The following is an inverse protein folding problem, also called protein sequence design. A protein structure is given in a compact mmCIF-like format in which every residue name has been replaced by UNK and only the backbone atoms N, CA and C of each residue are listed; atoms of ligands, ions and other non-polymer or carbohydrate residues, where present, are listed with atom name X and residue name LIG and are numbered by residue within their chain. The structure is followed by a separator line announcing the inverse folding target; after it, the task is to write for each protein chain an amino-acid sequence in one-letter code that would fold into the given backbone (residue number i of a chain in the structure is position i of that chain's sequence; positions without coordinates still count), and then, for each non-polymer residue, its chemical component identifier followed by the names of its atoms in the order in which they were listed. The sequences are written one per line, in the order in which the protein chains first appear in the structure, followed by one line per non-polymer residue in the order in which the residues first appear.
data_IF_051520497127
#
_entry.id   IF_051520497127
#
_cell.length_a   1.000
_cell.length_b   1.000
_cell.length_c   1.000
_cell.angle_alpha   90.00
_cell.angle_beta   90.00
_cell.angle_gamma   90.00
#
_symmetry.space_group_name_H-M   'P 1'
#
loop_
_entity.id
_entity.type
_entity.pdbx_description
1 polymer ?
#
# COMPACT_ATOMS: atom_id res chain seq x y z
N UNK A 1 9.71 33.37 16.30
CA UNK A 1 9.55 32.35 17.11
C UNK A 1 10.44 31.49 15.92
N UNK A 2 11.36 30.70 16.32
CA UNK A 2 12.90 30.36 14.83
C UNK A 2 11.97 30.41 13.92
N UNK A 3 12.98 31.06 12.92
CA UNK A 3 12.57 30.86 11.90
C UNK A 3 13.96 29.81 10.75
N UNK A 4 14.34 29.30 11.92
CA UNK A 4 15.05 28.18 11.18
C UNK A 4 14.85 26.97 10.58
N UNK A 5 14.53 27.05 9.33
CA UNK A 5 13.83 25.58 8.98
C UNK A 5 14.83 24.04 9.55
N UNK A 6 14.75 22.94 9.15
CA UNK A 6 15.10 22.17 9.33
C UNK A 6 16.20 21.78 7.68
N UNK A 7 17.43 21.34 7.78
CA UNK A 7 18.11 21.32 7.01
C UNK A 7 17.24 19.12 6.37
N UNK A 8 17.61 19.53 4.80
CA UNK A 8 17.22 18.25 4.39
C UNK A 8 17.48 16.78 4.86
N UNK A 9 18.93 16.80 5.34
CA UNK A 9 19.50 15.79 6.40
C UNK A 9 18.35 15.48 7.51
N UNK A 10 18.25 16.42 7.98
CA UNK A 10 17.24 16.70 9.46
C UNK A 10 15.84 15.83 9.13
N UNK A 11 15.38 16.54 7.96
CA UNK A 11 13.95 16.13 7.45
C UNK A 11 13.96 14.80 7.39
N UNK A 12 15.29 14.24 6.40
CA UNK A 12 15.47 13.15 6.00
C UNK A 12 15.68 11.86 7.44
N UNK A 13 16.73 12.28 8.35
CA UNK A 13 16.19 11.77 9.36
C UNK A 13 14.75 11.37 10.43
N UNK A 14 14.41 12.86 10.65
CA UNK A 14 13.55 12.45 11.18
C UNK A 14 11.86 12.12 11.00
N UNK A 15 11.77 11.92 8.85
CA UNK A 15 10.71 10.85 8.64
C UNK A 15 11.37 9.88 8.19
N UNK A 16 12.39 9.52 8.53
CA UNK A 16 12.70 8.18 8.40
C UNK A 16 12.64 7.96 6.85
N UNK A 17 13.45 8.71 5.91
CA UNK A 17 13.43 9.04 4.42
C UNK A 17 14.52 8.71 4.14
N UNK A 18 15.33 8.33 2.94
CA UNK A 18 16.32 8.69 2.09
C UNK A 18 16.29 10.13 2.33
N UNK A 19 17.51 11.05 1.95
CA UNK A 19 17.73 12.13 1.41
C UNK A 19 17.47 12.23 -0.39
N UNK A 20 17.89 11.30 -1.21
CA UNK A 20 17.29 11.00 -2.08
C UNK A 20 16.17 10.55 -2.99
N UNK A 21 14.89 10.46 -1.57
CA UNK A 21 13.80 10.50 -1.12
C UNK A 21 13.39 11.71 -1.76
N UNK A 22 13.62 12.41 -0.67
CA UNK A 22 13.19 14.18 -0.24
C UNK A 22 13.63 14.65 -1.85
N UNK A 23 14.71 14.37 -2.36
CA UNK A 23 15.45 15.29 -3.54
C UNK A 23 14.36 14.79 -4.99
N UNK A 24 14.21 13.32 -4.73
CA UNK A 24 12.95 12.61 -5.53
C UNK A 24 11.55 13.31 -5.64
N UNK A 25 11.14 13.47 -4.55
CA UNK A 25 9.82 14.19 -4.22
C UNK A 25 9.38 15.32 -4.51
N UNK A 26 10.85 16.50 -4.31
CA UNK A 26 11.08 17.53 -5.06
C UNK A 26 11.07 17.48 -6.85
N UNK A 27 11.68 16.74 -7.00
CA UNK A 27 11.34 16.26 -8.45
C UNK A 27 10.36 16.27 -8.90
N UNK A 28 9.62 15.76 -8.70
CA UNK A 28 8.28 15.17 -9.31
C UNK A 28 7.13 16.26 -8.51
N UNK A 29 7.72 17.10 -7.91
CA UNK A 29 6.98 18.19 -7.82
C UNK A 29 5.71 18.31 -6.70
N UNK A 30 6.65 17.00 -5.55
CA UNK A 30 5.57 16.85 -4.54
C UNK A 30 6.36 17.62 -3.19
N UNK A 31 6.83 17.92 -3.30
CA UNK A 31 7.73 18.78 -2.08
C UNK A 31 8.30 20.00 -2.81
N UNK A 32 8.40 20.80 -2.19
CA UNK A 32 9.69 22.14 -2.52
C UNK A 32 10.52 22.65 -1.24
N UNK A 33 11.93 23.08 -1.07
CA UNK A 33 12.10 23.35 0.32
C UNK A 33 11.98 25.12 0.13
N UNK A 34 11.64 25.13 1.89
CA UNK A 34 11.22 26.26 1.64
C UNK A 34 12.35 27.86 1.48
N UNK A 35 13.74 27.34 1.92
CA UNK A 35 14.68 28.11 1.47
C UNK A 35 16.14 27.12 1.10
N UNK A 36 16.53 27.89 0.33
CA UNK A 36 18.61 27.41 0.65
C UNK A 36 19.34 28.45 1.40
N UNK A 37 20.53 27.28 2.03
CA UNK A 37 21.15 28.43 2.84
C UNK A 37 22.76 27.93 2.16
N UNK A 38 23.16 29.03 1.06
CA UNK A 38 24.56 27.50 0.39
C UNK A 38 23.77 26.80 -0.66
N UNK A 39 24.35 25.47 -0.82
CA UNK A 39 23.98 24.60 -0.79
C UNK A 39 22.87 23.32 -0.19
N UNK A 40 22.97 23.76 0.65
CA UNK A 40 22.21 22.69 1.88
C UNK A 40 20.35 23.52 1.41
N UNK A 41 19.39 22.73 1.73
CA UNK A 41 17.57 23.38 1.50
C UNK A 41 17.32 22.81 3.02
N UNK A 42 16.32 23.74 3.53
CA UNK A 42 15.32 24.12 4.40
C UNK A 42 13.96 23.75 4.25
N UNK A 43 13.50 23.21 5.22
CA UNK A 43 11.86 22.92 4.78
C UNK A 43 11.51 23.50 6.35
N UNK A 44 10.64 24.65 6.29
CA UNK A 44 9.81 24.83 7.98
C UNK A 44 8.68 24.30 7.75
N UNK A 45 8.22 24.36 9.17
CA UNK A 45 6.63 23.43 9.32
C UNK A 45 5.81 23.55 8.57
N UNK A 46 5.24 23.91 7.56
CA UNK A 46 4.87 23.93 6.65
C UNK A 46 4.98 23.21 5.13
N UNK A 47 5.94 22.98 4.90
CA UNK A 47 6.77 21.81 4.16
C UNK A 47 6.61 20.58 4.95
N UNK A 48 6.92 20.34 6.22
CA UNK A 48 6.97 19.25 6.78
C UNK A 48 5.24 18.77 6.78
N UNK A 49 4.32 19.73 7.60
CA UNK A 49 3.29 19.50 7.16
C UNK A 49 2.71 18.71 5.55
N UNK A 50 2.94 19.37 4.40
CA UNK A 50 3.30 18.63 3.05
C UNK A 50 4.04 17.58 3.01
N UNK A 51 5.20 17.20 3.54
CA UNK A 51 5.63 15.85 3.50
C UNK A 51 4.82 15.01 4.36
N UNK A 52 4.26 14.74 5.82
CA UNK A 52 3.36 14.45 6.62
C UNK A 52 2.21 13.99 5.91
N UNK A 53 1.51 14.57 5.09
CA UNK A 53 0.55 14.77 3.88
C UNK A 53 1.06 13.24 2.80
N UNK A 54 2.09 13.76 2.40
CA UNK A 54 2.66 12.53 1.35
C UNK A 54 2.50 11.60 1.86
N UNK A 55 3.03 11.32 3.39
CA UNK A 55 2.88 9.89 3.76
C UNK A 55 2.01 9.37 3.97
N UNK A 56 1.13 9.95 4.47
CA UNK A 56 -0.35 9.32 4.76
C UNK A 56 -1.07 8.67 3.22
N UNK A 57 -0.56 9.36 2.35
CA UNK A 57 -1.03 8.60 1.01
C UNK A 57 0.06 7.21 0.58
N UNK A 58 0.91 7.88 0.51
CA UNK A 58 2.31 7.07 0.32
C UNK A 58 2.33 5.58 0.68
N UNK A 59 2.36 5.89 2.20
CA UNK A 59 3.25 4.72 2.97
C UNK A 59 1.80 3.97 4.04
N UNK A 60 0.51 5.24 4.29
CA UNK A 60 -0.30 4.27 5.22
C UNK A 60 -1.64 3.90 4.14
N UNK A 61 -1.96 4.93 3.27
CA UNK A 61 -2.55 4.28 2.08
C UNK A 61 -2.09 3.68 1.09
N UNK A 62 -1.04 3.38 0.76
CA UNK A 62 -0.08 2.09 -0.23
C UNK A 62 -0.56 2.72 -1.19
N UNK A 63 -0.45 4.19 -1.82
CA UNK A 63 -0.68 4.86 -3.01
C UNK A 63 1.07 5.23 -3.91
N UNK A 64 0.76 4.89 -4.59
CA UNK A 64 1.08 5.07 -6.40
C UNK A 64 1.85 6.45 -5.66
N UNK A 65 3.04 7.08 -6.17
CA UNK A 65 3.37 8.13 -6.36
C UNK A 65 2.97 8.93 -7.31
N UNK A 66 2.09 8.77 -8.49
CA UNK A 66 0.86 8.58 -9.05
C UNK A 66 -0.20 9.39 -8.92
N UNK A 67 -0.35 8.26 -8.52
CA UNK A 67 -2.13 8.27 -7.55
C UNK A 67 -2.02 9.14 -6.43
N UNK A 68 -0.94 9.22 -5.22
CA UNK A 68 -0.33 10.15 -4.40
C UNK A 68 -0.46 11.51 -5.17
N UNK A 69 0.42 11.81 -6.07
CA UNK A 69 0.30 13.20 -6.84
C UNK A 69 -0.70 13.94 -7.18
N UNK A 70 -1.70 12.84 -7.57
CA UNK A 70 -3.11 13.00 -8.51
C UNK A 70 -4.53 13.23 -6.96
N UNK A 71 -3.92 12.41 -5.70
CA UNK A 71 -4.63 13.32 -4.91
C UNK A 71 -4.37 14.68 -4.14
N UNK A 72 -3.42 14.59 -4.27
CA UNK A 72 -2.65 16.09 -3.48
C UNK A 72 -3.04 16.98 -4.59
N UNK A 73 -3.24 16.81 -5.70
CA UNK A 73 -3.49 18.20 -6.74
C UNK A 73 -4.92 18.06 -6.95
N UNK A 74 -5.42 17.29 -6.59
CA UNK A 74 -7.19 16.99 -6.56
C UNK A 74 -7.95 18.44 -6.41
N UNK A 75 -8.45 19.20 -6.99
CA UNK A 75 -9.21 20.64 -6.49
C UNK A 75 -10.54 20.23 -5.84
N UNK A 76 -10.84 18.80 -6.46
CA UNK A 76 -12.31 18.70 -6.23
C UNK A 76 -12.76 16.97 -5.22
N UNK A 77 -13.25 17.47 -4.41
CA UNK A 77 -13.82 16.37 -3.58
C UNK A 77 -14.06 14.79 -4.76
N UNK A 78 -14.43 15.19 -5.70
CA UNK A 78 -15.29 14.00 -6.36
C UNK A 78 -13.85 13.93 -7.33
N UNK A 79 -13.01 14.06 -7.75
CA UNK A 79 -11.70 13.64 -8.09
C UNK A 79 -10.92 13.11 -7.27
N UNK A 80 -10.84 13.06 -6.06
CA UNK A 80 -10.21 12.94 -5.13
C UNK A 80 -10.93 11.50 -4.95
N UNK A 81 -12.32 11.28 -4.62
CA UNK A 81 -13.10 10.46 -4.00
C UNK A 81 -12.81 8.98 -4.96
N UNK A 82 -12.66 9.72 -7.20
CA UNK A 82 -12.78 8.25 -7.35
C UNK A 82 -11.15 7.58 -7.10
N UNK A 83 -9.95 8.36 -7.22
CA UNK A 83 -8.64 7.89 -6.73
C UNK A 83 -8.85 6.91 -5.98
N UNK A 84 -9.13 7.42 -4.26
CA UNK A 84 -9.23 6.78 -3.46
C UNK A 84 -10.33 5.55 -3.27
N UNK A 85 -11.21 5.92 -3.94
CA UNK A 85 -12.42 4.25 -4.36
C UNK A 85 -11.33 3.48 -5.23
N UNK A 86 -11.00 3.37 -5.60
CA UNK A 86 -9.71 2.92 -6.84
C UNK A 86 -8.43 2.21 -6.28
N UNK A 87 -8.08 3.24 -5.52
CA UNK A 87 -7.16 2.50 -4.37
C UNK A 87 -8.15 1.44 -3.18
N UNK A 88 -8.90 1.91 -2.53
CA UNK A 88 -9.52 0.73 -1.72
C UNK A 88 -10.02 -0.58 -2.10
N UNK A 89 -11.04 -0.60 -3.30
CA UNK A 89 -11.20 -1.38 -4.06
C UNK A 89 -10.09 -2.40 -4.29
N UNK A 90 -8.39 -2.24 -4.90
CA UNK A 90 -7.55 -2.72 -5.27
C UNK A 90 -7.20 -3.21 -3.51
N UNK A 91 -6.71 -2.68 -2.58
CA UNK A 91 -6.83 -3.20 -0.84
C UNK A 91 -7.74 -4.14 -0.81
N UNK A 92 -9.10 -3.75 -1.08
CA UNK A 92 -9.94 -4.83 -0.62
C UNK A 92 -9.65 -6.05 -1.36
N UNK A 93 -9.24 -6.17 -2.44
CA UNK A 93 -9.01 -7.48 -3.23
C UNK A 93 -7.79 -8.21 -2.82
N UNK A 94 -6.97 -7.40 -2.77
CA UNK A 94 -5.48 -8.20 -2.09
C UNK A 94 -5.61 -8.61 -0.31
N UNK A 95 -6.49 -7.68 0.13
CA UNK A 95 -6.86 -8.41 1.53
C UNK A 95 -7.88 -9.67 1.25
N UNK A 96 -8.81 -9.96 0.57
CA UNK A 96 -9.21 -11.66 -0.08
C UNK A 96 -8.03 -12.03 -0.66
N UNK A 97 -7.41 -12.05 -0.95
CA UNK A 97 -6.16 -12.92 -1.88
C UNK A 97 -5.54 -13.34 -0.49
N UNK A 98 -4.89 -12.08 0.23
CA UNK A 98 -4.08 -12.72 1.65
C UNK A 98 -4.89 -13.31 2.86
N UNK A 99 -5.99 -12.98 3.01
CA UNK A 99 -6.95 -14.08 3.75
C UNK A 99 -6.91 -15.67 3.58
N UNK A 100 -7.28 -15.57 2.11
CA UNK A 100 -7.34 -16.98 1.53
C UNK A 100 -6.14 -17.92 1.31
N UNK A 101 -5.17 -17.42 1.32
CA UNK A 101 -3.47 -17.87 1.40
C UNK A 101 -3.32 -18.12 2.87
N UNK A 102 -3.44 -17.34 3.83
CA UNK A 102 -3.43 -17.75 5.37
C UNK A 102 -4.18 -18.51 5.56
N UNK A 103 -5.83 -18.43 5.34
CA UNK A 103 -6.70 -19.63 5.32
C UNK A 103 -6.18 -20.82 5.27
N UNK A 104 -5.21 -21.29 3.94
CA UNK A 104 -4.69 -22.21 3.52
C UNK A 104 -3.60 -22.58 4.38
N UNK A 105 -2.65 -21.69 4.75
CA UNK A 105 -1.29 -21.74 5.87
C UNK A 105 -1.81 -22.51 6.75
N UNK A 106 -3.10 -21.60 7.64
CA UNK A 106 -3.30 -22.25 8.69
C UNK A 106 -4.40 -23.89 9.18
N UNK A 107 -4.80 -24.43 7.53
CA UNK A 107 -5.23 -25.40 7.55
C UNK A 107 -4.12 -26.74 7.49
N UNK A 108 -2.88 -25.99 6.56
CA UNK A 108 -1.91 -27.12 6.30
C UNK A 108 -1.49 -27.25 7.96
N UNK A 109 -0.77 -26.41 8.54
CA UNK A 109 -0.54 -26.74 9.88
C UNK A 109 -1.12 -27.39 10.63
N UNK A 110 -2.16 -27.29 10.63
CA UNK A 110 -3.57 -28.06 11.37
C UNK A 110 -3.44 -29.19 11.09
N UNK A 111 -3.11 -29.47 9.63
CA UNK A 111 -3.90 -30.98 9.18
C UNK A 111 -3.36 -32.07 9.98
N UNK A 112 -3.91 -33.17 10.37
CA UNK A 112 -2.74 -34.12 10.86
C UNK A 112 -2.28 -35.42 9.44
N UNK A 113 -2.61 -34.94 8.61
CA UNK A 113 -2.62 -35.63 7.57
C UNK A 113 -0.88 -35.59 6.81
N UNK A 114 -0.17 -36.76 7.15
CA UNK A 114 1.26 -36.66 6.19
C UNK A 114 0.97 -35.84 4.96
N UNK A 115 0.04 -36.89 3.87
CA UNK A 115 -0.50 -35.87 2.68
C UNK A 115 -1.40 -35.28 2.95
N UNK A 116 -1.31 -34.32 3.11
CA UNK A 116 -2.32 -32.81 2.54
C UNK A 116 -3.01 -33.10 1.65
N UNK A 117 -3.00 -33.29 0.52
CA UNK A 117 -3.66 -33.78 -0.41
C UNK A 117 -4.93 -34.97 -0.29
N UNK A 118 -4.48 -35.30 0.48
CA UNK A 118 -5.64 -36.86 1.00
C UNK A 118 -6.51 -36.40 2.61
N UNK A 119 -6.35 -34.97 2.81
CA UNK A 119 -7.12 -34.31 3.53
C UNK A 119 -8.28 -34.50 3.02
N UNK A 120 -9.80 -34.84 3.64
CA UNK A 120 -10.91 -34.53 2.69
C UNK A 120 -10.74 -32.72 2.58
N UNK A 121 -10.94 -32.08 3.26
CA UNK A 121 -11.06 -30.36 3.04
C UNK A 121 -10.31 -30.38 1.93
N UNK A 122 -9.11 -30.32 1.59
CA UNK A 122 -7.89 -30.58 0.87
C UNK A 122 -7.78 -30.60 -0.35
N UNK A 123 -8.29 -32.10 -0.44
CA UNK A 123 -8.76 -32.79 -1.68
C UNK A 123 -10.14 -32.11 -2.36
N UNK A 124 -11.25 -32.10 -1.64
CA UNK A 124 -12.24 -31.30 -1.69
C UNK A 124 -11.91 -30.11 -2.60
N UNK A 125 -11.06 -29.16 -1.77
CA UNK A 125 -10.82 -27.89 -2.63
C UNK A 125 -10.15 -28.25 -4.05
N UNK A 126 -9.05 -29.31 -4.08
CA UNK A 126 -7.78 -29.54 -5.53
C UNK A 126 -8.87 -29.87 -6.37
N UNK A 127 -9.84 -30.58 -6.37
CA UNK A 127 -11.03 -31.28 -6.97
C UNK A 127 -11.88 -30.18 -7.61
N UNK A 128 -12.41 -29.28 -7.02
CA UNK A 128 -13.24 -28.31 -7.55
C UNK A 128 -11.86 -26.96 -8.30
N UNK A 129 -11.09 -27.23 -8.31
CA UNK A 129 -9.93 -26.49 -8.80
C UNK A 129 -10.07 -27.24 -10.07
N UNK A 130 -9.55 -28.38 -9.81
CA UNK A 130 -9.83 -29.11 -11.59
C UNK A 130 -10.82 -28.97 -12.05
N UNK A 131 -12.37 -29.01 -11.74
CA UNK A 131 -13.03 -29.05 -12.21
C UNK A 131 -13.66 -27.76 -12.58
N UNK A 132 -13.33 -26.49 -11.64
CA UNK A 132 -13.71 -25.39 -12.80
C UNK A 132 -12.51 -25.20 -14.26
N UNK A 133 -11.26 -25.68 -13.97
CA UNK A 133 -10.32 -25.47 -14.99
C UNK A 133 -10.57 -26.41 -16.35
N UNK A 134 -11.15 -27.33 -16.05
CA UNK A 134 -11.76 -28.09 -17.16
C UNK A 134 -12.82 -27.34 -17.68
N UNK A 135 -13.81 -26.68 -17.12
CA UNK A 135 -15.19 -26.00 -17.47
C UNK A 135 -15.10 -24.62 -18.21
N UNK A 136 -13.86 -24.23 -17.42
CA UNK A 136 -13.19 -22.47 -17.93
C UNK A 136 -14.19 -21.44 -16.93
N UNK A 137 -14.66 -22.36 -16.09
CA UNK A 137 -15.25 -21.48 -15.23
C UNK A 137 -14.37 -20.75 -13.85
N UNK A 138 -15.03 -19.88 -13.02
CA UNK A 138 -14.22 -19.13 -12.01
C UNK A 138 -14.50 -20.11 -10.91
N UNK A 139 -13.77 -20.90 -10.04
CA UNK A 139 -14.01 -21.49 -8.86
C UNK A 139 -14.20 -20.08 -7.87
N UNK A 140 -15.19 -20.87 -6.86
CA UNK A 140 -15.02 -19.62 -5.34
C UNK A 140 -13.69 -20.04 -4.57
N UNK A 141 -13.14 -18.92 -4.61
CA UNK A 141 -11.86 -18.23 -3.93
C UNK A 141 -12.30 -18.74 -2.10
N UNK A 142 -12.78 -19.10 -1.90
CA UNK A 142 -13.72 -20.14 -0.72
C UNK A 142 -12.19 -21.44 -0.40
N UNK A 143 -11.14 -21.29 0.38
CA UNK A 143 -10.53 -22.49 0.90
C UNK A 143 -11.13 -22.97 2.46
N UNK A 144 -11.86 -22.00 2.75
CA UNK A 144 -12.95 -22.61 3.90
C UNK A 144 -14.43 -22.41 3.54
N UNK A 145 -15.03 -23.31 4.06
CA UNK A 145 -16.52 -23.29 4.26
C UNK A 145 -16.88 -21.93 4.63
N UNK A 146 -17.76 -21.07 4.23
CA UNK A 146 -18.52 -20.15 4.99
C UNK A 146 -19.03 -21.10 6.25
N UNK A 147 -18.64 -20.64 7.23
CA UNK A 147 -19.39 -20.52 9.06
C UNK A 147 -20.60 -20.34 9.70
#
# INVERSE_FOLDING_TARGET
MDDAGYSISEVAAAFGLAVSALRYYEEVGLLAPTSRRGRVRYYDRSALRDLAYLQLWRDDGMLSIAETKAVIASETAATRREIVTGARDRLTARIAELTRARAVLDHMLDCPRDRPSECEMTGTHIGERVAAALNRTVVDDGFLPAR
#
